data_IF_631756874914
#
_entry.id   IF_631756874914
#
_cell.length_a   1.000
_cell.length_b   1.000
_cell.length_c   1.000
_cell.angle_alpha   90.00
_cell.angle_beta   90.00
_cell.angle_gamma   90.00
#
_symmetry.space_group_name_H-M   'P 1'
#
loop_
_entity.id
_entity.type
_entity.pdbx_description
1 polymer ?
#
# COMPACT_ATOMS: atom_id res chain seq x y z
N UNK A 1 20.22 5.74 4.98
CA UNK A 1 19.25 5.91 5.14
C UNK A 1 19.40 6.53 6.84
N UNK A 2 18.94 7.98 7.60
CA UNK A 2 18.74 7.88 8.48
C UNK A 2 17.80 7.28 9.36
N UNK A 3 18.24 6.50 10.81
CA UNK A 3 16.98 5.60 10.91
C UNK A 3 15.99 6.48 11.72
N UNK A 4 14.39 6.76 10.81
CA UNK A 4 13.85 7.15 11.22
C UNK A 4 13.31 7.14 13.11
N UNK A 5 12.70 7.55 13.83
CA UNK A 5 13.08 7.37 14.75
C UNK A 5 11.52 7.06 15.03
N UNK A 6 11.23 5.85 15.89
CA UNK A 6 10.36 5.31 16.14
C UNK A 6 9.14 6.46 16.81
N UNK A 7 7.94 6.94 16.61
CA UNK A 7 7.18 7.78 17.55
C UNK A 7 7.17 7.02 18.65
N UNK A 8 7.46 8.09 19.88
CA UNK A 8 7.19 7.69 21.50
C UNK A 8 5.86 8.10 21.47
N UNK A 9 5.08 6.71 21.88
CA UNK A 9 4.09 6.78 22.28
C UNK A 9 3.77 7.04 24.21
N UNK A 10 4.31 8.51 24.70
CA UNK A 10 4.01 8.71 25.84
C UNK A 10 2.85 9.29 25.96
N UNK A 11 2.04 9.33 27.42
CA UNK A 11 1.11 9.77 27.88
C UNK A 11 0.30 10.73 27.29
N UNK A 12 1.17 11.93 27.31
CA UNK A 12 0.69 13.16 26.82
C UNK A 12 0.25 13.05 25.37
N UNK A 13 0.80 12.70 24.26
CA UNK A 13 0.61 12.43 22.94
C UNK A 13 -0.45 11.61 23.22
N UNK A 14 -0.90 10.35 23.62
CA UNK A 14 -1.79 9.45 23.69
C UNK A 14 -2.92 10.54 24.30
N UNK A 15 -2.66 11.19 25.54
CA UNK A 15 -4.43 12.47 25.62
C UNK A 15 -4.49 13.06 25.07
N UNK A 16 -3.59 13.86 24.12
CA UNK A 16 -3.60 15.07 23.35
C UNK A 16 -4.57 14.37 21.99
N UNK A 17 -4.06 13.09 21.10
CA UNK A 17 -4.79 12.21 20.47
C UNK A 17 -6.22 12.18 20.64
N UNK A 18 -6.37 11.44 22.05
CA UNK A 18 -7.54 11.22 22.32
C UNK A 18 -8.76 12.24 22.52
N UNK A 19 -8.25 13.55 22.83
CA UNK A 19 -8.80 14.48 23.15
C UNK A 19 -9.53 15.15 21.80
N UNK A 20 -8.46 15.05 20.97
CA UNK A 20 -8.91 15.67 19.56
C UNK A 20 -9.56 15.11 18.68
N UNK A 21 -9.98 13.32 18.79
CA UNK A 21 -10.77 12.05 18.35
C UNK A 21 -11.79 12.26 19.06
N UNK A 22 -11.86 12.53 20.57
CA UNK A 22 -13.11 13.05 20.82
C UNK A 22 -14.21 14.75 20.41
N UNK A 23 -13.31 15.50 20.52
CA UNK A 23 -13.69 16.83 20.34
C UNK A 23 -14.26 16.71 18.61
N UNK A 24 -13.37 16.01 17.91
CA UNK A 24 -14.14 15.77 16.29
C UNK A 24 -15.23 15.02 16.30
N UNK A 25 -15.39 13.80 17.03
CA UNK A 25 -16.48 12.90 17.19
C UNK A 25 -17.38 13.68 17.20
N UNK A 26 -17.57 14.41 18.52
CA UNK A 26 -18.64 15.37 19.07
C UNK A 26 -18.91 16.60 18.46
N UNK A 27 -18.35 17.40 17.88
CA UNK A 27 -18.42 18.04 16.87
C UNK A 27 -19.42 17.44 15.96
N UNK A 28 -19.20 16.50 15.16
CA UNK A 28 -19.64 15.65 14.24
C UNK A 28 -21.26 15.30 14.80
N UNK A 29 -21.24 15.18 16.02
CA UNK A 29 -22.61 14.10 16.26
C UNK A 29 -23.41 15.58 16.65
N UNK A 30 -23.04 16.38 17.03
CA UNK A 30 -23.69 17.89 17.44
C UNK A 30 -24.28 18.23 16.07
N UNK A 31 -23.83 17.96 15.19
CA UNK A 31 -23.65 18.62 13.75
C UNK A 31 -25.02 17.51 12.97
N UNK A 32 -24.50 16.28 13.32
CA UNK A 32 -25.97 15.81 12.77
C UNK A 32 -27.36 15.70 13.43
N UNK A 33 -27.07 16.17 14.71
CA UNK A 33 -28.35 16.34 15.56
C UNK A 33 -29.05 17.40 15.08
N UNK A 34 -28.22 18.89 15.23
CA UNK A 34 -28.66 20.19 14.95
C UNK A 34 -28.83 20.25 13.49
N UNK A 35 -28.69 19.52 12.61
CA UNK A 35 -28.98 19.60 11.03
C UNK A 35 -28.88 18.39 10.61
N UNK A 36 -29.78 17.77 10.10
CA UNK A 36 -30.17 15.92 10.03
C UNK A 36 -29.71 15.57 8.10
N UNK A 37 -30.43 16.98 7.54
CA UNK A 37 -30.20 16.88 6.08
C UNK A 37 -28.56 16.74 5.44
N UNK A 38 -27.42 17.51 6.11
CA UNK A 38 -26.46 17.48 5.94
C UNK A 38 -25.90 16.14 6.22
N UNK A 39 -26.36 15.14 7.23
CA UNK A 39 -26.10 13.49 7.76
C UNK A 39 -24.96 13.13 7.07
N UNK A 40 -25.37 12.86 5.76
CA UNK A 40 -24.61 12.42 4.35
C UNK A 40 -23.65 13.06 4.13
N UNK A 41 -23.35 14.08 3.64
CA UNK A 41 -22.10 15.03 3.53
C UNK A 41 -21.14 15.32 4.52
N UNK A 42 -21.03 14.91 5.93
CA UNK A 42 -20.46 15.57 6.66
C UNK A 42 -19.02 13.98 7.29
N UNK A 43 -17.89 14.40 7.49
CA UNK A 43 -17.23 13.10 7.67
C UNK A 43 -17.76 12.07 8.42
N UNK A 44 -17.08 10.84 8.55
CA UNK A 44 -17.46 9.79 9.65
C UNK A 44 -16.75 10.24 10.56
N UNK A 45 -16.93 9.31 11.72
CA UNK A 45 -16.05 9.62 13.11
C UNK A 45 -15.05 8.66 12.88
N UNK A 46 -13.98 9.08 13.45
CA UNK A 46 -12.51 8.63 13.59
C UNK A 46 -12.63 7.37 15.24
N UNK A 47 -11.86 6.68 14.79
CA UNK A 47 -11.18 6.03 16.13
C UNK A 47 -10.00 6.24 16.04
N UNK A 48 -9.62 6.41 17.26
CA UNK A 48 -8.20 6.34 18.01
C UNK A 48 -6.83 5.30 17.40
N UNK A 49 -7.84 4.40 17.61
CA UNK A 49 -7.03 3.16 16.93
C UNK A 49 -6.43 3.25 15.48
N UNK A 50 -7.54 3.52 14.27
CA UNK A 50 -7.16 4.02 13.21
C UNK A 50 -6.44 5.02 13.03
N UNK A 51 -6.35 6.36 13.57
CA UNK A 51 -5.07 6.90 14.05
C UNK A 51 -3.75 6.67 14.32
N UNK A 52 -3.80 5.84 15.44
CA UNK A 52 -2.63 5.64 15.87
C UNK A 52 -1.89 4.36 15.08
N UNK A 53 -2.21 3.69 13.98
CA UNK A 53 -2.09 2.54 13.13
C UNK A 53 -1.44 3.29 11.98
N UNK A 54 -1.48 4.73 11.77
CA UNK A 54 -0.95 4.96 10.19
C UNK A 54 -0.03 6.68 10.83
N UNK A 55 0.23 6.54 11.83
CA UNK A 55 1.60 7.62 12.60
C UNK A 55 2.54 6.71 13.16
N UNK A 56 3.93 7.09 12.21
CA UNK A 56 5.05 6.24 12.47
C UNK A 56 6.08 6.87 13.12
N UNK A 57 6.07 8.36 12.64
CA UNK A 57 7.24 9.19 13.41
C UNK A 57 6.12 10.57 14.14
N UNK A 58 6.50 11.58 14.63
CA UNK A 58 6.18 12.72 15.14
C UNK A 58 5.68 13.86 13.89
N UNK A 59 5.99 13.72 12.64
CA UNK A 59 5.64 14.54 11.70
C UNK A 59 4.47 13.82 10.98
N UNK A 60 3.93 12.30 11.18
CA UNK A 60 3.20 12.02 10.74
C UNK A 60 1.78 11.79 12.03
N UNK A 61 1.89 12.03 13.46
CA UNK A 61 1.33 12.42 14.64
C UNK A 61 0.53 13.86 14.23
N UNK A 62 1.82 14.95 14.06
CA UNK A 62 1.71 16.61 14.39
C UNK A 62 0.62 16.24 12.73
N UNK A 63 0.71 15.84 11.68
CA UNK A 63 -0.15 16.48 10.58
C UNK A 63 -1.81 15.49 10.74
N UNK A 64 -1.57 14.20 11.69
CA UNK A 64 -3.24 13.78 11.99
C UNK A 64 -4.08 14.59 12.98
N UNK A 65 -3.06 14.96 14.36
CA UNK A 65 -3.48 16.02 15.05
C UNK A 65 -4.63 17.26 14.72
N UNK A 66 -3.52 18.14 13.35
CA UNK A 66 -3.45 18.89 12.80
C UNK A 66 -4.55 18.92 12.29
N UNK A 67 -5.04 17.51 11.35
CA UNK A 67 -6.21 17.46 10.59
C UNK A 67 -7.60 17.66 10.87
N UNK A 68 -7.00 17.01 11.93
CA UNK A 68 -8.75 16.82 13.01
C UNK A 68 -8.90 17.58 13.54
N UNK A 69 -8.12 18.66 13.95
CA UNK A 69 -8.13 20.36 14.57
C UNK A 69 -8.86 21.22 13.09
N UNK A 70 -8.35 20.77 12.11
CA UNK A 70 -9.06 21.73 10.75
C UNK A 70 -10.30 21.86 10.88
N UNK A 71 -10.65 20.48 10.95
CA UNK A 71 -12.66 20.29 11.40
C UNK A 71 -13.29 21.14 12.68
N UNK A 72 -12.61 21.21 13.36
CA UNK A 72 -12.86 22.09 14.48
C UNK A 72 -13.08 23.36 14.29
N UNK A 73 -12.13 24.01 13.22
CA UNK A 73 -12.41 26.10 13.39
C UNK A 73 -14.06 25.90 12.77
N UNK A 74 -14.55 27.22 12.94
CA UNK A 74 -15.69 27.58 12.35
C UNK A 74 -15.91 27.84 10.87
N UNK A 75 -16.61 27.37 10.13
CA UNK A 75 -17.27 26.96 8.64
C UNK A 75 -15.97 26.16 8.15
N UNK A 76 -15.64 24.70 9.24
CA UNK A 76 -14.90 23.53 8.52
C UNK A 76 -15.92 22.41 7.58
N UNK A 77 -17.36 22.85 9.13
CA UNK A 77 -18.56 22.45 8.12
C UNK A 77 -19.71 22.66 6.97
N UNK A 78 -19.45 24.00 6.61
CA UNK A 78 -19.54 24.88 5.70
C UNK A 78 -19.82 23.73 4.02
N UNK A 79 -21.01 23.02 3.87
CA UNK A 79 -20.95 22.58 2.40
C UNK A 79 -20.41 22.77 1.68
N UNK A 80 -19.52 22.07 0.32
CA UNK A 80 -18.88 22.58 -1.01
C UNK A 80 -19.24 21.44 -1.95
N UNK A 81 -20.03 21.90 -3.00
CA UNK A 81 -20.53 21.31 -4.48
C UNK A 81 -19.24 21.04 -5.18
N UNK A 82 -18.93 19.44 -5.22
CA UNK A 82 -17.41 19.24 -5.96
C UNK A 82 -17.84 19.25 -7.48
N UNK A 83 -17.59 20.59 -8.31
CA UNK A 83 -17.99 20.36 -9.71
C UNK A 83 -17.83 19.38 -10.48
N UNK A 84 -16.32 18.91 -10.32
CA UNK A 84 -15.70 18.14 -11.11
C UNK A 84 -16.30 16.54 -11.27
N UNK A 85 -17.55 16.40 -9.99
CA UNK A 85 -18.40 14.70 -10.36
C UNK A 85 -19.68 14.87 -10.66
N UNK A 86 -19.58 14.03 -11.80
CA UNK A 86 -20.85 14.04 -12.26
C UNK A 86 -22.54 13.54 -11.07
N UNK A 87 -22.01 13.77 -10.05
CA UNK A 87 -22.72 12.97 -8.87
C UNK A 87 -23.24 14.04 -8.58
N UNK A 88 -22.73 15.16 -8.56
CA UNK A 88 -23.23 16.57 -7.59
C UNK A 88 -22.88 16.53 -6.46
N UNK A 89 -21.59 15.94 -6.18
CA UNK A 89 -21.31 15.47 -4.71
C UNK A 89 -21.02 17.11 -3.65
N UNK A 90 -21.85 16.60 -2.49
CA UNK A 90 -21.80 17.94 -1.49
C UNK A 90 -21.12 17.00 -0.53
N UNK A 91 -19.94 17.61 -0.08
CA UNK A 91 -19.11 17.68 1.04
C UNK A 91 -18.44 18.63 1.88
N UNK A 92 -18.44 18.52 3.13
CA UNK A 92 -17.45 19.82 3.61
C UNK A 92 -16.45 19.95 3.35
N UNK A 93 -16.32 21.46 3.46
CA UNK A 93 -14.99 22.54 3.21
C UNK A 93 -14.00 21.66 3.83
N UNK A 94 -13.98 21.23 4.64
CA UNK A 94 -12.66 20.66 5.11
C UNK A 94 -12.72 19.46 4.86
N UNK A 95 -13.80 18.36 4.50
CA UNK A 95 -13.61 16.96 3.39
C UNK A 95 -12.45 17.45 1.68
N UNK A 96 -13.10 18.33 1.02
CA UNK A 96 -12.63 19.08 0.04
C UNK A 96 -10.45 19.76 0.57
N UNK A 97 -10.84 19.63 1.46
CA UNK A 97 -9.33 20.65 1.33
C UNK A 97 -8.53 19.34 1.93
N UNK A 98 -8.91 18.33 2.94
CA UNK A 98 -8.29 17.32 3.20
C UNK A 98 -7.97 16.37 2.64
N UNK A 99 -8.68 16.27 1.71
CA UNK A 99 -8.71 15.22 0.33
C UNK A 99 -7.79 15.62 -0.84
N UNK A 100 -7.60 16.87 -1.10
CA UNK A 100 -6.68 17.58 -1.88
C UNK A 100 -5.20 17.30 -1.23
N UNK A 101 -5.12 18.00 0.05
CA UNK A 101 -3.53 17.58 0.81
C UNK A 101 -3.10 16.01 0.89
N UNK A 102 -4.47 15.35 0.81
CA UNK A 102 -3.84 13.91 0.97
C UNK A 102 -3.29 13.25 -0.44
N UNK A 103 -4.16 13.56 -1.39
CA UNK A 103 -3.53 13.98 -2.89
C UNK A 103 -2.35 14.27 -2.97
N UNK A 104 -1.83 14.77 -2.63
CA UNK A 104 -0.15 15.86 -3.08
C UNK A 104 0.28 15.28 -2.01
N UNK A 105 0.64 14.82 -1.09
CA UNK A 105 1.06 13.66 -0.36
C UNK A 105 1.28 12.47 -0.75
N UNK A 106 0.13 11.51 -1.35
CA UNK A 106 0.05 10.32 -2.31
C UNK A 106 0.85 10.35 -3.19
N UNK A 107 0.72 11.31 -4.53
CA UNK A 107 1.37 11.72 -5.25
C UNK A 107 3.07 11.91 -5.42
N UNK A 108 3.17 12.51 -4.43
CA UNK A 108 4.52 12.84 -3.87
C UNK A 108 5.37 11.61 -3.73
N UNK A 109 4.62 10.77 -2.75
CA UNK A 109 5.41 9.17 -2.00
C UNK A 109 5.15 8.65 -3.91
N UNK A 110 4.26 8.36 -4.79
CA UNK A 110 4.28 7.66 -5.73
C UNK A 110 5.19 7.95 -6.72
N UNK A 111 5.74 9.34 -6.85
CA UNK A 111 6.37 9.87 -7.73
C UNK A 111 8.23 9.53 -7.46
N UNK A 112 8.06 9.67 -5.85
CA UNK A 112 9.48 9.04 -5.12
C UNK A 112 9.62 7.84 -5.44
N UNK A 113 8.92 7.09 -5.30
CA UNK A 113 8.60 5.61 -5.03
C UNK A 113 9.13 5.18 -7.36
N UNK A 114 8.20 5.66 -8.20
CA UNK A 114 8.62 5.63 -9.79
C UNK A 114 9.87 6.12 -9.80
N UNK A 115 10.31 7.04 -9.42
CA UNK A 115 11.77 7.64 -10.34
C UNK A 115 12.88 6.52 -9.00
N UNK A 116 12.35 5.68 -7.93
CA UNK A 116 13.46 4.78 -7.53
C UNK A 116 13.45 3.48 -9.07
N UNK A 117 12.01 2.91 -9.02
CA UNK A 117 11.89 2.02 -9.73
C UNK A 117 12.31 1.81 -11.50
N UNK A 118 12.01 3.06 -11.76
CA UNK A 118 11.45 3.16 -13.20
C UNK A 118 13.51 3.14 -13.88
N UNK A 119 14.19 3.25 -12.85
CA UNK A 119 15.60 3.03 -13.43
C UNK A 119 16.47 2.04 -13.12
N UNK A 120 15.45 1.08 -12.66
CA UNK A 120 16.43 0.18 -12.30
C UNK A 120 16.05 -0.97 -13.81
N UNK A 121 17.18 -1.81 -13.46
CA UNK A 121 18.01 -2.45 -14.91
C UNK A 121 17.42 -3.95 -14.40
N UNK A 122 16.57 -4.17 -15.79
CA UNK A 122 16.13 -5.56 -15.96
C UNK A 122 16.78 -6.65 -15.50
N UNK A 123 16.42 -7.42 -15.20
CA UNK A 123 17.03 -8.91 -15.11
C UNK A 123 16.23 -9.98 -15.46
N UNK A 124 16.50 -11.24 -15.93
CA UNK A 124 15.75 -12.51 -16.20
C UNK A 124 17.04 -13.32 -15.54
N UNK A 125 16.64 -14.40 -14.35
CA UNK A 125 17.19 -14.92 -13.73
C UNK A 125 18.42 -14.52 -13.15
N UNK A 126 18.97 -13.13 -13.02
CA UNK A 126 20.19 -12.69 -13.12
C UNK A 126 20.92 -11.75 -14.00
N UNK A 127 20.87 -12.50 -15.22
CA UNK A 127 20.98 -11.85 -16.36
C UNK A 127 20.17 -10.58 -17.18
N UNK A 128 20.91 -9.51 -17.41
CA UNK A 128 20.77 -8.00 -17.64
C UNK A 128 19.75 -8.13 -19.40
N UNK A 129 18.56 -7.34 -19.26
CA UNK A 129 17.90 -7.33 -20.56
C UNK A 129 18.71 -6.01 -21.47
N UNK A 130 19.37 -4.99 -20.47
CA UNK A 130 19.68 -4.04 -21.22
C UNK A 130 18.98 -3.21 -21.73
N UNK A 131 17.52 -3.33 -20.38
CA UNK A 131 16.37 -2.43 -20.41
C UNK A 131 16.35 -2.03 -19.40
N UNK A 132 15.56 -0.48 -18.89
CA UNK A 132 15.41 -0.51 -17.79
C UNK A 132 13.26 -0.21 -17.52
N UNK A 133 13.46 -0.49 -16.24
CA UNK A 133 11.73 -0.80 -15.76
C UNK A 133 10.81 0.35 -16.02
N UNK A 134 11.31 1.57 -16.31
CA UNK A 134 10.78 2.54 -17.12
C UNK A 134 10.50 2.09 -18.79
N UNK A 135 11.03 1.48 -19.20
CA UNK A 135 11.13 1.29 -20.84
C UNK A 135 10.56 0.10 -20.91
N UNK A 136 10.30 -0.90 -20.69
CA UNK A 136 9.97 -1.98 -21.21
C UNK A 136 8.19 -2.38 -20.41
N UNK A 137 8.30 -1.48 -19.20
CA UNK A 137 7.02 -1.18 -17.92
C UNK A 137 6.07 -0.21 -18.30
N UNK A 138 5.69 -0.10 -19.64
CA UNK A 138 4.80 0.94 -20.23
C UNK A 138 3.58 0.53 -19.92
N UNK A 139 2.67 0.73 -19.12
CA UNK A 139 1.40 -0.11 -18.87
C UNK A 139 1.13 -1.26 -17.71
N UNK A 140 2.70 -1.48 -17.05
CA UNK A 140 2.38 -2.43 -16.09
C UNK A 140 1.28 -1.83 -14.52
N UNK A 141 1.06 -3.55 -14.28
CA UNK A 141 0.27 -2.55 -13.10
C UNK A 141 1.00 -1.85 -11.44
N UNK A 142 2.54 -1.99 -11.65
CA UNK A 142 3.07 -1.40 -10.78
C UNK A 142 3.06 0.21 -11.10
N UNK A 143 3.31 0.28 -12.53
CA UNK A 143 3.48 1.88 -13.41
C UNK A 143 1.77 2.32 -12.89
N UNK A 144 0.74 1.64 -13.26
CA UNK A 144 -0.90 2.36 -13.09
C UNK A 144 -0.59 2.48 -11.86
N UNK A 145 0.06 1.46 -10.59
CA UNK A 145 -0.86 1.61 -9.13
C UNK A 145 0.29 3.33 -9.08
N UNK A 146 1.66 3.09 -9.56
CA UNK A 146 2.41 4.49 -9.06
C UNK A 146 1.34 5.77 -9.94
N UNK A 147 1.08 5.81 -11.01
CA UNK A 147 0.22 7.13 -11.55
C UNK A 147 -0.01 8.12 -10.53
N UNK A 148 -0.27 9.17 -10.88
CA UNK A 148 -0.86 10.25 -10.19
C UNK A 148 -2.40 10.01 -10.05
N UNK A 149 -2.69 10.01 -8.57
CA UNK A 149 -4.31 10.32 -8.27
C UNK A 149 -4.67 11.61 -7.98
N UNK A 150 -6.49 12.09 -8.54
CA UNK A 150 -6.77 12.82 -8.25
C UNK A 150 -7.43 12.49 -7.21
N UNK A 151 -7.83 13.70 -6.41
CA UNK A 151 -8.76 13.91 -4.88
C UNK A 151 -10.13 13.49 -5.31
N UNK A 152 -10.88 13.46 -6.88
CA UNK A 152 -12.45 13.45 -6.98
C UNK A 152 -12.21 13.33 -8.38
N UNK A 153 -12.67 11.75 -9.01
CA UNK A 153 -13.08 11.42 -10.42
C UNK A 153 -14.37 11.98 -10.66
N UNK A 154 -14.33 11.70 -12.24
CA UNK A 154 -15.81 12.46 -12.78
C UNK A 154 -16.66 11.49 -12.32
N UNK A 155 -16.53 10.46 -12.09
CA UNK A 155 -17.44 9.12 -11.60
C UNK A 155 -17.96 9.16 -10.72
N UNK A 156 -17.24 9.72 -9.63
CA UNK A 156 -17.25 9.39 -8.26
C UNK A 156 -18.76 9.98 -7.48
N UNK A 157 -19.57 8.97 -7.01
CA UNK A 157 -20.62 9.11 -5.92
C UNK A 157 -20.27 9.60 -3.91
N UNK A 158 -21.59 9.87 -3.54
CA UNK A 158 -20.79 10.23 -1.81
C UNK A 158 -20.10 9.31 -1.55
N UNK A 159 -20.82 7.96 -1.71
CA UNK A 159 -20.09 6.35 -0.74
C UNK A 159 -18.67 6.43 -1.45
N UNK A 160 -18.00 6.93 -2.48
CA UNK A 160 -17.26 6.88 -2.93
C UNK A 160 -15.88 7.71 -2.04
N UNK A 161 -16.50 8.91 -2.09
CA UNK A 161 -15.57 10.05 -1.00
C UNK A 161 -15.07 9.21 0.07
N UNK A 162 -15.95 8.39 0.93
CA UNK A 162 -15.37 8.15 2.12
C UNK A 162 -14.52 6.91 2.01
N UNK A 163 -14.88 6.25 1.09
CA UNK A 163 -13.56 4.88 0.56
C UNK A 163 -12.51 5.99 -0.14
N UNK A 164 -12.03 6.36 -0.45
CA UNK A 164 -11.22 7.45 -1.41
C UNK A 164 -10.40 8.07 0.00
N UNK A 165 -11.39 8.69 0.63
CA UNK A 165 -10.89 9.40 1.81
C UNK A 165 -9.53 8.22 3.04
N UNK A 166 -10.48 7.60 3.03
CA UNK A 166 -9.86 6.37 3.70
C UNK A 166 -8.60 5.78 3.42
N UNK A 167 -8.94 5.70 1.61
CA UNK A 167 -7.36 5.16 1.04
C UNK A 167 -6.04 5.89 1.18
N UNK A 168 -6.63 7.33 0.72
CA UNK A 168 -5.80 8.33 0.73
C UNK A 168 -4.90 8.47 1.97
N UNK A 169 -5.89 8.56 2.73
CA UNK A 169 -5.36 8.78 4.80
C UNK A 169 -4.27 7.78 4.56
N UNK A 170 -4.39 6.09 4.58
CA UNK A 170 -3.65 5.04 4.59
C UNK A 170 -2.47 5.66 4.03
N UNK A 171 -2.41 5.70 2.45
CA UNK A 171 -1.14 5.94 1.94
C UNK A 171 -0.53 7.05 2.03
N UNK A 172 -0.87 8.28 2.68
CA UNK A 172 -0.32 9.24 3.06
C UNK A 172 0.80 9.23 3.91
N UNK A 173 0.53 8.11 4.71
CA UNK A 173 1.30 7.81 5.99
C UNK A 173 2.66 7.72 5.49
N UNK A 174 3.71 7.91 6.56
CA UNK A 174 5.18 7.82 5.79
C UNK A 174 5.98 6.52 6.41
N UNK A 175 4.88 5.58 6.54
CA UNK A 175 5.75 3.67 6.39
C UNK A 175 4.56 3.43 5.63
N UNK A 176 3.46 3.49 5.29
CA UNK A 176 3.10 2.99 4.04
C UNK A 176 3.28 1.76 3.09
N UNK A 177 4.19 2.30 1.85
CA UNK A 177 4.91 1.76 1.55
C UNK A 177 5.82 0.57 1.90
N UNK A 178 6.76 1.00 2.94
CA UNK A 178 7.51 -0.20 3.61
C UNK A 178 6.66 -0.88 4.28
N UNK A 179 5.57 -1.15 5.05
CA UNK A 179 4.89 -2.00 5.39
C UNK A 179 4.21 -2.49 4.51
N UNK A 180 3.64 -1.92 3.05
CA UNK A 180 3.70 -2.96 1.73
C UNK A 180 4.74 -4.04 1.28
N UNK A 181 5.87 -3.42 1.33
CA UNK A 181 6.72 -4.29 0.93
C UNK A 181 7.10 -5.04 1.67
N UNK A 182 7.29 -5.24 2.94
CA UNK A 182 6.69 -6.45 4.11
C UNK A 182 6.16 -7.33 3.46
N UNK A 183 4.69 -6.84 3.57
CA UNK A 183 3.33 -8.08 2.62
C UNK A 183 3.97 -8.29 1.63
N UNK A 184 4.45 -7.57 0.96
CA UNK A 184 4.78 -8.00 -0.74
C UNK A 184 5.98 -9.78 -0.80
N UNK A 185 7.00 -9.51 0.34
CA UNK A 185 8.02 -10.50 0.33
C UNK A 185 7.08 -11.36 1.26
N UNK A 186 6.30 -11.35 1.98
CA UNK A 186 5.59 -11.95 2.54
C UNK A 186 4.68 -13.32 1.82
N UNK A 187 3.94 -12.39 0.68
CA UNK A 187 3.06 -12.67 -0.15
C UNK A 187 3.91 -13.75 -1.14
N UNK A 188 5.30 -13.16 -1.22
CA UNK A 188 5.87 -13.94 -2.36
C UNK A 188 6.35 -15.11 -1.75
N UNK A 189 6.84 -15.70 -0.64
CA UNK A 189 7.25 -16.72 0.35
C UNK A 189 5.89 -17.17 0.51
N UNK A 190 5.03 -16.98 0.91
CA UNK A 190 3.62 -17.80 0.48
C UNK A 190 3.52 -18.62 -0.44
N UNK A 191 3.57 -17.71 -1.88
CA UNK A 191 3.67 -19.03 -3.52
C UNK A 191 4.87 -19.52 -3.54
N UNK A 192 5.82 -19.30 -3.21
CA UNK A 192 6.97 -20.18 -3.17
C UNK A 192 6.78 -22.06 -2.74
N UNK A 193 6.23 -21.26 -1.39
CA UNK A 193 5.49 -22.52 -0.46
C UNK A 193 4.83 -23.39 -1.10
N UNK A 194 3.28 -22.55 -1.16
CA UNK A 194 2.31 -23.08 -2.35
C UNK A 194 3.00 -24.17 -3.57
N UNK A 195 3.72 -23.85 -4.13
CA UNK A 195 4.18 -23.81 -5.58
C UNK A 195 5.06 -24.97 -5.18
N UNK A 196 6.25 -24.70 -4.71
CA UNK A 196 7.74 -25.86 -4.72
C UNK A 196 7.67 -26.57 -3.27
N UNK A 197 6.64 -26.41 -2.55
CA UNK A 197 6.66 -27.38 -1.11
C UNK A 197 7.85 -27.21 -0.50
N UNK A 198 8.55 -28.67 -0.60
CA UNK A 198 9.89 -28.60 0.45
C UNK A 198 10.90 -27.90 -0.35
N UNK A 199 10.99 -27.86 -1.23
CA UNK A 199 12.30 -27.28 -2.50
C UNK A 199 12.43 -26.19 -2.53
N UNK A 200 11.13 -25.17 -1.94
CA UNK A 200 11.72 -23.79 -1.74
C UNK A 200 12.31 -23.55 -0.11
N UNK A 201 12.67 -24.32 0.70
CA UNK A 201 12.58 -24.40 2.31
C UNK A 201 14.19 -23.53 2.19
N UNK A 202 15.06 -23.61 1.60
CA UNK A 202 16.26 -22.80 1.26
C UNK A 202 16.18 -21.65 1.23
N UNK A 203 15.52 -21.04 -0.24
CA UNK A 203 15.08 -19.81 -0.65
C UNK A 203 14.22 -19.20 0.25
N UNK A 204 13.18 -20.10 1.02
CA UNK A 204 12.48 -19.39 2.05
C UNK A 204 12.98 -18.94 3.34
N UNK A 205 13.86 -19.83 3.66
CA UNK A 205 15.08 -19.06 4.46
C UNK A 205 15.72 -18.03 4.32
N UNK A 206 16.42 -17.94 3.29
CA UNK A 206 17.26 -16.96 2.72
C UNK A 206 16.23 -15.63 2.65
N UNK A 207 15.15 -15.41 2.01
CA UNK A 207 14.22 -14.36 1.55
C UNK A 207 14.03 -14.03 2.85
N UNK A 208 13.65 -14.88 4.38
CA UNK A 208 13.14 -14.22 5.52
C UNK A 208 14.37 -13.42 6.45
N UNK A 209 15.63 -13.80 5.92
CA UNK A 209 17.03 -13.44 7.04
C UNK A 209 17.20 -11.84 5.91
N UNK A 210 16.70 -11.84 4.25
CA UNK A 210 17.13 -10.84 3.56
C UNK A 210 16.82 -9.50 4.07
N UNK A 211 17.58 -8.40 4.34
CA UNK A 211 17.06 -7.09 4.67
C UNK A 211 15.95 -6.74 3.49
N UNK A 212 14.69 -5.88 3.62
CA UNK A 212 13.56 -5.75 2.51
C UNK A 212 14.02 -5.49 1.78
N UNK A 213 15.36 -4.09 1.76
CA UNK A 213 15.43 -3.37 0.83
C UNK A 213 16.20 -4.17 -0.43
N UNK A 214 17.42 -4.89 -0.10
CA UNK A 214 17.49 -6.12 -1.15
C UNK A 214 16.71 -6.71 -1.81
N UNK A 215 15.70 -7.20 -0.89
CA UNK A 215 14.69 -8.06 -1.38
C UNK A 215 14.02 -7.33 -2.31
N UNK A 216 13.76 -5.90 -2.36
CA UNK A 216 12.77 -5.00 -3.13
C UNK A 216 13.52 -5.27 -4.56
N UNK A 217 14.77 -4.38 -4.34
CA UNK A 217 15.90 -4.08 -5.77
C UNK A 217 15.98 -5.38 -6.48
N UNK A 218 16.31 -6.34 -5.89
CA UNK A 218 16.05 -8.29 -6.70
C UNK A 218 14.96 -8.37 -7.52
N UNK A 219 13.66 -7.87 -6.46
CA UNK A 219 12.42 -8.31 -6.92
C UNK A 219 11.97 -7.28 -7.89
N UNK A 220 12.45 -6.11 -8.04
CA UNK A 220 11.78 -5.12 -9.31
C UNK A 220 12.69 -4.96 -10.30
N UNK A 221 14.14 -5.41 -10.09
CA UNK A 221 14.80 -5.67 -11.46
C UNK A 221 14.45 -6.92 -12.27
N UNK A 222 14.23 -8.36 -11.48
CA UNK A 222 13.71 -9.37 -11.96
C UNK A 222 12.13 -9.17 -13.31
N UNK A 223 12.59 -9.37 -14.42
CA UNK A 223 11.00 -9.21 -15.15
C UNK A 223 10.86 -10.83 -14.92
N UNK A 224 9.38 -11.08 -14.04
CA UNK A 224 9.05 -12.35 -13.96
C UNK A 224 8.06 -12.26 -14.88
N UNK A 225 8.21 -13.62 -16.00
CA UNK A 225 7.11 -14.05 -17.12
C UNK A 225 5.73 -14.10 -16.52
N UNK A 226 4.80 -13.69 -16.46
CA UNK A 226 3.62 -13.93 -15.90
C UNK A 226 2.74 -15.13 -16.26
N UNK A 227 3.43 -16.49 -16.93
CA UNK A 227 3.34 -17.49 -17.30
C UNK A 227 3.64 -18.31 -16.77
N UNK A 228 4.69 -18.71 -16.03
CA UNK A 228 5.37 -19.40 -15.05
C UNK A 228 4.34 -20.30 -14.35
N UNK A 229 3.62 -20.27 -13.94
CA UNK A 229 2.45 -20.70 -13.25
C UNK A 229 1.89 -22.21 -13.76
N UNK A 230 1.75 -21.96 -14.74
CA UNK A 230 0.65 -23.72 -15.35
C UNK A 230 1.96 -24.32 -16.92
N UNK A 231 2.96 -25.03 -16.25
CA UNK A 231 3.03 -26.16 -16.82
C UNK A 231 3.89 -27.16 -16.16
N UNK A 232 3.56 -28.61 -16.09
CA UNK A 232 4.37 -29.56 -14.95
C UNK A 232 5.45 -30.07 -15.37
N UNK A 233 5.77 -29.81 -17.01
CA UNK A 233 7.16 -30.42 -17.43
C UNK A 233 8.30 -29.64 -17.63
N UNK A 234 8.15 -28.38 -16.78
CA UNK A 234 9.39 -27.36 -16.17
C UNK A 234 9.28 -27.17 -15.45
N UNK A 235 9.01 -27.81 -14.25
CA UNK A 235 8.81 -27.73 -12.69
C UNK A 235 10.73 -27.17 -12.12
N UNK A 236 11.55 -28.06 -12.29
CA UNK A 236 12.50 -28.21 -11.89
C UNK A 236 13.86 -26.68 -12.90
N UNK A 237 13.24 -26.05 -14.16
CA UNK A 237 13.71 -25.32 -14.98
C UNK A 237 13.32 -23.35 -14.45
N UNK A 238 12.21 -23.56 -13.70
CA UNK A 238 11.87 -22.28 -13.43
C UNK A 238 12.26 -22.54 -11.72
N UNK A 239 12.09 -23.52 -11.19
CA UNK A 239 13.02 -23.42 -9.60
C UNK A 239 13.99 -22.49 -9.75
N UNK A 240 14.82 -23.23 -10.95
CA UNK A 240 16.64 -23.06 -11.02
C UNK A 240 16.40 -21.41 -11.76
N UNK A 241 15.91 -21.11 -12.05
CA UNK A 241 15.62 -19.63 -12.49
C UNK A 241 15.07 -18.93 -11.34
N UNK A 242 13.90 -18.90 -10.82
CA UNK A 242 13.94 -18.26 -9.04
C UNK A 242 15.20 -18.74 -8.44
N UNK A 243 15.96 -19.59 -7.83
CA UNK A 243 16.95 -19.92 -7.74
C UNK A 243 18.14 -19.06 -8.04
N UNK A 244 18.02 -18.85 -9.33
CA UNK A 244 19.26 -17.84 -9.73
C UNK A 244 19.28 -16.25 -9.67
N UNK A 245 17.94 -15.94 -9.81
CA UNK A 245 17.62 -14.75 -9.17
C UNK A 245 17.72 -14.36 -8.05
N UNK A 246 17.53 -15.41 -6.90
CA UNK A 246 18.10 -15.22 -5.68
C UNK A 246 19.56 -15.67 -4.99
N UNK A 247 20.57 -15.70 -6.43
CA UNK A 247 21.67 -16.00 -6.30
C UNK A 247 22.28 -16.97 -5.32
N UNK A 248 21.82 -18.53 -5.83
CA UNK A 248 21.26 -19.86 -5.49
C UNK A 248 21.46 -20.58 -6.52
N UNK A 249 22.45 -21.88 -6.02
CA UNK A 249 22.95 -22.72 -7.31
C UNK A 249 21.72 -23.44 -7.66
N UNK A 250 21.82 -23.68 -8.88
CA UNK A 250 20.68 -24.51 -9.11
C UNK A 250 20.17 -25.95 -8.44
N UNK A 251 19.14 -26.69 -8.45
CA UNK A 251 19.08 -28.34 -8.25
C UNK A 251 19.88 -28.80 -9.14
N UNK A 252 20.57 -29.99 -8.88
CA UNK A 252 20.83 -30.87 -10.26
C UNK A 252 20.08 -31.80 -10.17
N UNK A 253 19.49 -32.62 -11.32
CA UNK A 253 19.45 -33.69 -11.55
C UNK A 253 19.15 -35.10 -10.54
N UNK A 254 20.08 -35.11 -10.20
CA UNK A 254 20.24 -36.12 -9.50
C UNK A 254 19.70 -36.16 -7.86
N UNK A 255 19.00 -35.08 -7.34
CA UNK A 255 18.46 -34.92 -6.08
C UNK A 255 17.00 -35.36 -6.56
N UNK A 256 16.50 -36.68 -5.55
CA UNK A 256 15.09 -37.00 -5.88
C UNK A 256 14.74 -35.98 -5.29
N UNK A 257 13.94 -35.43 -6.12
CA UNK A 257 12.45 -34.74 -5.79
C UNK A 257 11.63 -35.50 -5.76
N UNK A 258 11.18 -35.62 -4.14
CA UNK A 258 9.72 -36.48 -4.26
C UNK A 258 8.08 -35.27 -4.57
N UNK A 259 7.81 -35.67 -5.74
CA UNK A 259 6.86 -34.62 -5.67
C UNK A 259 5.57 -35.42 -5.35
N UNK A 260 5.17 -34.83 -4.27
CA UNK A 260 3.60 -34.93 -3.66
C UNK A 260 2.75 -34.23 -4.08
N UNK A 261 2.35 -35.01 -4.59
CA UNK A 261 1.22 -34.48 -5.71
C UNK A 261 0.32 -33.61 -5.20
N UNK A 262 -0.52 -32.70 -5.21
CA UNK A 262 -1.78 -31.93 -4.59
C UNK A 262 -3.00 -32.85 -5.00
N UNK A 263 -3.29 -33.43 -3.12
CA UNK A 263 -4.61 -34.41 -3.40
C UNK A 263 -5.81 -33.22 -3.91
N UNK A 264 -6.28 -33.25 -4.74
CA UNK A 264 -7.49 -32.78 -5.35
C UNK A 264 -8.57 -33.32 -4.61
N UNK A 265 -9.07 -32.55 -4.02
CA UNK A 265 -10.37 -32.51 -3.21
C UNK A 265 -11.31 -32.56 -4.73
N UNK A 266 -11.34 -33.99 -4.68
CA UNK A 266 -13.13 -33.83 -5.89
C UNK A 266 -14.39 -34.05 -4.29
N UNK A 267 -14.61 -32.59 -4.55
CA UNK A 267 -16.31 -32.79 -3.68
C UNK A 267 -16.97 -33.82 -4.48
N UNK A 268 -17.50 -34.87 -3.50
CA UNK A 268 -18.94 -35.71 -4.22
C UNK A 268 -20.31 -34.53 -3.82
#
# INVERSE_FOLDING_TARGET
MPRKSNFNWNEDNKKQLKQVVRDFNKKITRLKKSNPSIKYSLPDKVKYSEIKSIVANKQDFNKNVKRLERFLKPNAEKLVRVKETRGNIEITKWQYQEMNKLVKDVNKNRQERWNKLSSMELKVGGQPLNYTRGQIGMGSQLENELRPTTAFSSSMVNYDVKRKYKSLLLQSGSDYYRKRDYILRDNYIKTLKEEYGNDSKDIVRKLKEMPIDDFLDTFYEEDHPFEFIYKTEKYKEYLNVVRRTWGMKPVEDSDTIKYDGIKGKTKK
#
